data_IF_143222596582
#
_entry.id   IF_143222596582
#
_cell.length_a   1.000
_cell.length_b   1.000
_cell.length_c   1.000
_cell.angle_alpha   90.00
_cell.angle_beta   90.00
_cell.angle_gamma   90.00
#
_symmetry.space_group_name_H-M   'P 1'
#
loop_
_entity.id
_entity.type
_entity.pdbx_description
1 polymer ?
#
# COMPACT_ATOMS: atom_id res chain seq x y z
N UNK A 1 27.60 -1.43 -19.63
CA UNK A 1 26.16 -1.07 -19.64
C UNK A 1 25.77 -0.16 -18.72
N UNK A 2 26.17 -0.47 -17.38
CA UNK A 2 25.31 0.01 -16.48
C UNK A 2 26.16 1.59 -15.93
N UNK A 3 27.54 1.65 -16.08
CA UNK A 3 27.98 3.16 -16.37
C UNK A 3 27.69 3.79 -17.31
N UNK A 4 27.35 3.28 -18.30
CA UNK A 4 26.31 4.01 -20.04
C UNK A 4 25.19 4.60 -19.34
N UNK A 5 24.32 3.90 -18.52
CA UNK A 5 22.76 3.93 -18.19
C UNK A 5 22.99 5.35 -17.13
N UNK A 6 23.99 5.40 -16.58
CA UNK A 6 24.01 6.45 -15.55
C UNK A 6 24.51 7.29 -16.03
N UNK A 7 25.40 7.77 -16.90
CA UNK A 7 26.04 8.92 -17.63
C UNK A 7 24.77 9.39 -19.17
N UNK A 8 23.75 8.19 -18.99
CA UNK A 8 22.89 8.64 -20.14
C UNK A 8 23.33 8.73 -21.59
N UNK A 9 24.26 7.71 -21.54
CA UNK A 9 25.07 7.91 -22.91
C UNK A 9 24.30 6.36 -24.47
N UNK A 10 23.20 5.70 -23.51
CA UNK A 10 22.77 4.72 -24.21
C UNK A 10 21.49 5.30 -25.56
N UNK A 11 22.27 4.95 -26.73
CA UNK A 11 21.35 5.53 -28.05
C UNK A 11 21.36 4.41 -29.01
N UNK A 12 20.19 3.49 -29.54
CA UNK A 12 19.32 3.90 -29.03
C UNK A 12 18.51 3.72 -27.70
N UNK A 13 17.79 4.23 -26.92
CA UNK A 13 16.90 3.68 -25.68
C UNK A 13 15.40 2.57 -26.20
N UNK A 14 15.86 1.30 -25.89
CA UNK A 14 14.93 0.77 -26.30
C UNK A 14 14.47 -0.22 -25.45
N UNK A 15 13.20 -0.94 -25.34
CA UNK A 15 12.82 -2.26 -24.32
C UNK A 15 13.96 -2.86 -24.06
N UNK A 16 14.65 -3.43 -24.68
CA UNK A 16 15.46 -4.11 -23.85
C UNK A 16 16.47 -3.56 -23.07
N UNK A 17 16.86 -2.40 -23.66
CA UNK A 17 17.74 -1.87 -22.24
C UNK A 17 17.00 -1.68 -21.25
N UNK A 18 15.78 -0.90 -21.47
CA UNK A 18 14.87 -1.20 -19.93
C UNK A 18 14.77 -2.37 -19.07
N UNK A 19 14.41 -3.36 -19.86
CA UNK A 19 14.76 -4.56 -19.08
C UNK A 19 15.77 -5.19 -18.57
N UNK A 20 17.02 -4.78 -19.17
CA UNK A 20 18.25 -4.86 -18.55
C UNK A 20 18.76 -4.68 -17.64
N UNK A 21 18.41 -2.57 -17.66
CA UNK A 21 18.28 -1.92 -16.38
C UNK A 21 17.40 -2.43 -15.04
N UNK A 22 16.28 -3.05 -15.10
CA UNK A 22 15.77 -3.59 -14.61
C UNK A 22 15.91 -5.31 -13.95
N UNK A 23 16.86 -5.70 -14.83
CA UNK A 23 17.37 -6.42 -13.93
C UNK A 23 18.57 -6.46 -13.05
N UNK A 24 19.32 -5.76 -13.77
CA UNK A 24 20.73 -4.91 -12.91
C UNK A 24 20.01 -4.93 -11.71
N UNK A 25 18.96 -3.67 -11.36
CA UNK A 25 18.58 -3.13 -10.05
C UNK A 25 17.97 -4.21 -9.50
N UNK A 26 17.76 -5.12 -10.04
CA UNK A 26 16.79 -6.78 -9.26
C UNK A 26 17.88 -7.34 -8.37
N UNK A 27 18.96 -7.55 -9.25
CA UNK A 27 20.67 -8.46 -8.85
C UNK A 27 21.03 -7.24 -8.16
N UNK A 28 21.06 -6.61 -7.96
CA UNK A 28 21.73 -5.24 -7.27
C UNK A 28 21.74 -6.07 -5.49
N UNK A 29 22.99 -6.40 -4.65
CA UNK A 29 23.16 -6.78 -3.46
C UNK A 29 22.62 -5.30 -2.53
N UNK A 30 22.69 -4.35 -2.90
CA UNK A 30 21.87 -3.08 -2.15
C UNK A 30 20.49 -3.51 -1.98
N UNK A 31 19.61 -3.89 -3.07
CA UNK A 31 18.53 -4.05 -3.04
C UNK A 31 17.62 -5.24 -2.48
N UNK A 32 18.74 -6.30 -2.21
CA UNK A 32 18.64 -7.72 -1.74
C UNK A 32 16.96 -7.78 -0.29
N UNK A 33 17.45 -6.55 0.05
CA UNK A 33 15.98 -6.94 1.74
C UNK A 33 15.29 -6.15 1.14
N UNK A 34 15.02 -5.11 0.04
CA UNK A 34 13.86 -4.35 -0.58
C UNK A 34 12.61 -4.95 -1.03
N UNK A 35 11.43 -4.92 -0.71
CA UNK A 35 10.07 -5.12 -1.84
C UNK A 35 10.15 -4.42 -3.16
N UNK A 36 9.46 -5.81 -4.15
CA UNK A 36 9.61 -4.87 -5.25
C UNK A 36 9.31 -3.76 -5.37
N UNK A 37 8.21 -3.30 -5.21
CA UNK A 37 7.73 -1.75 -4.77
C UNK A 37 9.02 -0.75 -4.54
N UNK A 38 9.84 -0.69 -3.44
CA UNK A 38 10.32 0.00 -3.28
C UNK A 38 11.68 0.11 -3.75
N UNK A 39 12.10 -1.20 -4.73
CA UNK A 39 12.92 -1.46 -5.81
C UNK A 39 12.62 -1.07 -7.33
N UNK A 40 10.98 -0.50 -7.25
CA UNK A 40 10.18 0.20 -8.51
C UNK A 40 10.59 1.83 -8.43
N UNK A 41 10.80 2.25 -6.88
CA UNK A 41 10.79 3.36 -6.89
C UNK A 41 12.33 4.00 -7.00
N UNK A 42 13.15 3.52 -7.08
CA UNK A 42 14.47 3.59 -6.74
C UNK A 42 14.82 3.43 -8.27
N UNK A 43 13.82 2.41 -8.74
CA UNK A 43 14.23 1.78 -10.43
C UNK A 43 14.15 3.15 -11.38
N UNK A 44 12.65 3.51 -11.13
CA UNK A 44 12.03 5.04 -11.91
C UNK A 44 12.61 5.75 -11.65
N UNK A 45 13.37 6.31 -10.33
CA UNK A 45 13.97 7.80 -10.39
C UNK A 45 15.30 7.61 -11.01
N UNK A 46 15.97 6.38 -10.92
CA UNK A 46 17.04 5.80 -12.19
C UNK A 46 16.65 5.98 -13.46
N UNK A 47 15.88 5.67 -14.03
CA UNK A 47 15.28 5.57 -15.48
C UNK A 47 15.10 7.31 -15.58
N UNK A 48 14.04 7.94 -14.73
CA UNK A 48 13.94 9.64 -15.18
C UNK A 48 15.75 10.20 -15.04
N UNK A 49 16.54 10.17 -14.49
CA UNK A 49 17.62 10.29 -14.24
C UNK A 49 18.57 10.18 -15.66
N UNK A 50 18.06 9.05 -15.80
CA UNK A 50 18.74 8.43 -17.37
C UNK A 50 18.31 9.25 -18.53
N UNK A 51 16.52 9.79 -18.46
CA UNK A 51 16.05 10.06 -19.36
C UNK A 51 16.15 12.08 -19.58
N UNK A 52 16.06 12.01 -18.11
CA UNK A 52 16.97 13.85 -18.50
C UNK A 52 17.99 13.98 -19.20
N UNK A 53 18.95 12.92 -18.36
CA UNK A 53 20.54 12.88 -19.61
C UNK A 53 20.75 12.77 -20.56
N UNK A 54 19.99 11.85 -21.20
CA UNK A 54 20.20 10.95 -22.51
C UNK A 54 19.04 12.05 -23.61
N UNK A 55 17.94 12.53 -23.03
CA UNK A 55 17.23 13.17 -24.14
C UNK A 55 17.66 14.86 -23.92
N UNK A 56 17.39 16.07 -24.79
CA UNK A 56 17.28 16.78 -25.09
C UNK A 56 16.01 17.77 -24.68
N UNK A 57 15.28 17.13 -24.76
CA UNK A 57 13.84 17.46 -24.38
C UNK A 57 13.37 16.99 -22.99
N UNK A 58 11.78 17.90 -22.20
CA UNK A 58 11.35 17.25 -21.43
C UNK A 58 10.94 15.88 -21.12
N UNK A 59 11.53 14.81 -20.68
CA UNK A 59 11.15 13.42 -21.16
C UNK A 59 9.97 13.20 -20.00
N UNK A 60 8.95 12.20 -20.78
CA UNK A 60 7.45 11.85 -19.60
C UNK A 60 8.31 11.26 -18.12
N UNK A 61 7.73 11.14 -17.35
CA UNK A 61 7.92 10.61 -16.06
C UNK A 61 7.62 8.57 -16.44
N UNK A 62 8.17 7.92 -16.28
CA UNK A 62 8.02 6.68 -15.82
C UNK A 62 6.53 6.44 -15.41
N UNK A 63 5.82 5.52 -16.30
CA UNK A 63 4.47 5.03 -15.24
C UNK A 63 5.01 4.04 -14.34
N UNK A 64 4.26 4.39 -13.64
CA UNK A 64 4.51 3.49 -11.99
C UNK A 64 4.27 2.61 -12.38
N UNK A 65 2.45 2.01 -12.99
CA UNK A 65 2.20 0.50 -13.26
C UNK A 65 3.35 0.00 -14.39
N UNK A 66 3.39 0.96 -15.23
CA UNK A 66 4.28 -0.41 -16.25
C UNK A 66 5.79 -0.39 -15.48
N UNK A 67 6.16 0.25 -15.21
CA UNK A 67 7.85 -0.04 -13.86
C UNK A 67 7.61 -1.47 -13.03
N UNK A 68 6.51 -1.09 -12.18
CA UNK A 68 6.07 -2.44 -11.69
C UNK A 68 5.84 -3.77 -12.31
N UNK A 69 5.29 -3.57 -13.29
CA UNK A 69 4.71 -4.59 -14.20
C UNK A 69 5.98 -5.28 -14.67
N UNK A 70 6.53 -4.49 -15.27
CA UNK A 70 8.29 -4.98 -15.88
C UNK A 70 8.69 -5.96 -14.75
N UNK A 71 9.20 -4.96 -14.01
CA UNK A 71 10.05 -5.47 -12.44
C UNK A 71 9.11 -6.89 -11.94
N UNK A 72 8.05 -6.92 -12.49
CA UNK A 72 7.56 -8.45 -11.89
C UNK A 72 8.00 -9.14 -12.73
N UNK A 73 7.94 -8.86 -14.31
CA UNK A 73 8.29 -10.42 -14.97
C UNK A 73 9.48 -10.58 -14.53
N UNK A 74 10.22 -9.82 -14.66
CA UNK A 74 12.09 -9.88 -14.51
C UNK A 74 12.14 -10.65 -13.31
N UNK A 75 11.54 -10.26 -12.35
CA UNK A 75 11.93 -11.10 -11.03
C UNK A 75 11.18 -12.23 -10.86
N UNK A 76 10.24 -12.59 -11.96
CA UNK A 76 9.39 -14.02 -12.11
C UNK A 76 10.63 -14.71 -12.97
N UNK A 77 11.24 -14.79 -13.68
CA UNK A 77 12.12 -14.80 -14.45
C UNK A 77 13.75 -15.29 -14.12
N UNK A 78 13.33 -14.83 -12.88
CA UNK A 78 15.13 -14.76 -12.18
C UNK A 78 14.87 -15.59 -11.19
N UNK A 79 13.29 -15.88 -10.81
CA UNK A 79 12.67 -16.89 -9.89
C UNK A 79 12.97 -18.14 -10.21
N UNK A 80 12.01 -18.24 -11.41
CA UNK A 80 12.52 -19.53 -12.02
C UNK A 80 13.87 -19.82 -12.71
N UNK A 81 14.59 -19.01 -13.21
CA UNK A 81 15.94 -19.34 -13.16
C UNK A 81 16.90 -19.93 -12.08
N UNK A 82 16.73 -19.58 -10.59
CA UNK A 82 17.51 -19.69 -9.32
C UNK A 82 16.68 -21.19 -9.15
N UNK A 83 15.54 -21.47 -9.24
CA UNK A 83 14.86 -22.36 -8.56
C UNK A 83 15.57 -24.03 -10.26
N UNK A 84 15.57 -23.37 -11.03
CA UNK A 84 16.90 -24.58 -11.64
C UNK A 84 18.05 -24.32 -11.25
N UNK A 85 18.55 -23.78 -10.98
CA UNK A 85 20.53 -23.81 -11.29
C UNK A 85 20.55 -23.67 -9.36
N UNK A 86 19.77 -23.19 -8.28
CA UNK A 86 20.11 -23.16 -7.08
C UNK A 86 21.53 -21.90 -6.99
N UNK A 87 21.78 -21.10 -7.54
CA UNK A 87 22.68 -20.40 -7.44
C UNK A 87 22.09 -18.83 -8.02
N UNK A 88 22.51 -17.57 -7.30
CA UNK A 88 22.11 -16.12 -7.41
C UNK A 88 22.77 -15.52 -8.77
N UNK A 89 21.54 -15.18 -9.15
CA UNK A 89 21.68 -15.07 -10.82
C UNK A 89 22.87 -13.90 -10.60
N UNK A 90 23.57 -13.69 -11.74
CA UNK A 90 24.94 -12.92 -11.97
C UNK A 90 24.80 -11.99 -12.96
N UNK A 91 25.16 -10.74 -13.22
CA UNK A 91 25.13 -9.45 -13.70
C UNK A 91 24.84 -9.77 -15.81
N UNK A 92 25.79 -10.76 -15.78
CA UNK A 92 26.07 -11.69 -17.14
C UNK A 92 25.06 -12.24 -17.86
N UNK A 93 24.10 -12.40 -16.61
CA UNK A 93 23.15 -13.84 -17.29
C UNK A 93 21.89 -12.58 -17.81
N UNK A 94 21.91 -11.86 -17.52
CA UNK A 94 20.36 -11.13 -18.47
C UNK A 94 19.90 -11.65 -19.15
N UNK A 95 20.88 -12.64 -20.52
CA UNK A 95 20.13 -12.67 -21.52
C UNK A 95 19.08 -14.24 -21.08
N UNK A 96 19.93 -14.89 -20.49
CA UNK A 96 18.82 -16.46 -19.89
C UNK A 96 17.75 -15.82 -19.16
N UNK A 97 17.33 -14.88 -19.23
CA UNK A 97 15.97 -14.31 -18.51
C UNK A 97 14.79 -14.60 -19.83
N UNK A 98 14.96 -14.54 -20.89
CA UNK A 98 14.07 -14.65 -22.53
C UNK A 98 14.11 -16.14 -22.47
N UNK A 99 14.86 -16.79 -21.50
CA UNK A 99 14.57 -18.61 -22.16
C UNK A 99 13.71 -18.78 -21.55
N UNK A 100 13.31 -18.43 -20.03
CA UNK A 100 11.85 -18.38 -19.01
C UNK A 100 11.01 -18.03 -19.22
N UNK A 101 11.14 -16.49 -19.83
CA UNK A 101 9.86 -16.12 -19.84
C UNK A 101 10.22 -14.98 -21.33
N UNK A 102 9.93 -15.85 -22.54
CA UNK A 102 9.99 -15.59 -23.68
C UNK A 102 9.40 -14.07 -24.00
N UNK A 103 8.15 -13.70 -23.40
CA UNK A 103 6.78 -13.25 -23.52
C UNK A 103 7.85 -11.27 -22.97
N UNK A 104 8.78 -11.52 -22.27
CA UNK A 104 9.35 -10.44 -22.14
C UNK A 104 10.31 -9.82 -23.34
N UNK A 105 10.43 -10.20 -24.53
CA UNK A 105 11.29 -9.64 -25.77
C UNK A 105 9.58 -9.02 -26.41
N UNK A 106 8.33 -8.76 -26.27
CA UNK A 106 7.31 -8.30 -26.30
C UNK A 106 6.98 -7.17 -25.79
N UNK A 107 7.11 -5.91 -25.96
CA UNK A 107 6.68 -4.33 -25.88
C UNK A 107 5.34 -4.20 -25.54
N UNK A 108 4.55 -4.84 -25.89
CA UNK A 108 3.35 -4.71 -26.22
C UNK A 108 2.40 -5.60 -24.99
N UNK A 109 3.04 -6.58 -24.11
CA UNK A 109 2.84 -7.90 -23.22
C UNK A 109 1.86 -6.49 -22.44
N UNK A 110 2.14 -5.47 -22.12
CA UNK A 110 0.97 -5.16 -20.47
C UNK A 110 -0.37 -4.64 -21.68
N UNK A 111 -0.29 -5.02 -22.22
CA UNK A 111 -1.89 -4.68 -23.15
C UNK A 111 -2.47 -5.93 -23.08
N UNK A 112 -2.67 -6.89 -23.07
CA UNK A 112 -2.88 -8.10 -22.64
C UNK A 112 -2.93 -8.37 -21.44
N UNK A 113 -2.67 -7.24 -20.20
CA UNK A 113 -3.13 -7.40 -18.81
C UNK A 113 -4.19 -5.96 -18.75
N UNK A 114 -3.60 -4.83 -19.06
CA UNK A 114 -4.13 -3.88 -18.63
C UNK A 114 -5.06 -3.04 -20.16
N UNK A 115 -5.88 -2.67 -20.15
CA UNK A 115 -7.01 -1.80 -20.42
C UNK A 115 -5.87 -0.73 -20.78
N UNK A 116 -6.42 -0.03 -21.96
CA UNK A 116 -5.58 1.25 -22.92
C UNK A 116 -5.96 2.62 -21.37
N UNK A 117 -7.28 2.40 -20.71
CA UNK A 117 -7.79 3.62 -20.33
C UNK A 117 -6.94 3.29 -18.37
N UNK A 118 -6.85 2.27 -18.91
CA UNK A 118 -5.90 1.94 -16.93
C UNK A 118 -4.76 2.26 -17.32
N UNK A 119 -4.10 1.63 -18.71
CA UNK A 119 -2.49 2.78 -18.74
C UNK A 119 -2.36 4.08 -18.93
N UNK A 120 -3.41 4.72 -19.58
CA UNK A 120 -3.49 5.85 -20.01
C UNK A 120 -4.09 6.88 -18.91
N UNK A 121 -4.25 6.22 -17.75
CA UNK A 121 -4.85 7.33 -16.57
C UNK A 121 -3.78 7.75 -16.02
N UNK A 122 -4.07 8.68 -15.15
CA UNK A 122 -3.06 9.67 -14.49
C UNK A 122 -2.69 8.87 -12.89
N UNK A 123 -3.66 7.89 -12.80
CA UNK A 123 -3.11 7.09 -11.33
C UNK A 123 -2.41 5.97 -11.90
N UNK A 124 -2.72 5.26 -13.22
CA UNK A 124 -1.13 4.37 -13.62
C UNK A 124 0.07 4.72 -13.78
N UNK A 125 0.26 6.21 -14.08
CA UNK A 125 1.53 7.01 -14.16
C UNK A 125 1.98 7.32 -12.81
N UNK A 126 1.23 7.39 -11.77
CA UNK A 126 2.17 7.81 -10.20
C UNK A 126 1.64 6.79 -8.75
N UNK A 127 0.55 5.78 -9.63
CA UNK A 127 0.42 4.72 -8.32
C UNK A 127 0.41 3.69 -9.50
N UNK A 128 0.26 2.01 -8.57
CA UNK A 128 0.24 0.94 -9.29
C UNK A 128 -1.00 0.46 -9.21
N UNK A 129 -1.71 -0.25 -10.36
CA UNK A 129 -2.81 -0.41 -10.61
C UNK A 129 -2.38 -2.29 -10.62
N UNK A 130 -3.75 -2.93 -10.05
CA UNK A 130 -3.66 -4.09 -10.94
C UNK A 130 -3.88 -4.52 -11.70
N UNK A 131 -3.82 -5.49 -12.90
CA UNK A 131 -4.56 -5.64 -13.88
C UNK A 131 -5.84 -6.00 -14.22
N UNK A 132 -6.48 -5.57 -14.89
CA UNK A 132 -8.14 -5.35 -15.19
C UNK A 132 -8.60 -6.47 -16.34
N UNK A 133 -7.52 -6.51 -17.60
CA UNK A 133 -7.54 -7.41 -18.55
C UNK A 133 -7.53 -8.84 -17.90
N UNK A 134 -6.27 -9.56 -17.43
CA UNK A 134 -6.01 -10.60 -17.00
C UNK A 134 -4.88 -10.82 -15.83
N UNK A 135 -5.34 -11.12 -15.12
CA UNK A 135 -4.76 -11.53 -13.78
C UNK A 135 -3.20 -11.54 -13.92
N UNK A 136 -1.97 -11.61 -13.43
CA UNK A 136 -0.43 -11.60 -13.76
C UNK A 136 -0.14 -12.83 -13.44
N UNK A 137 0.47 -14.01 -13.71
CA UNK A 137 1.01 -14.78 -14.12
C UNK A 137 1.81 -15.38 -12.34
N UNK A 138 0.89 -15.88 -11.62
CA UNK A 138 1.47 -16.99 -10.84
C UNK A 138 2.62 -17.97 -10.68
N UNK A 139 3.51 -18.05 -10.12
CA UNK A 139 4.77 -19.19 -10.41
C UNK A 139 4.12 -20.44 -10.18
N UNK A 140 4.30 -21.41 -10.11
CA UNK A 140 3.66 -22.78 -9.97
C UNK A 140 4.19 -22.90 -8.07
N UNK A 141 3.36 -23.78 -7.44
CA UNK A 141 3.27 -23.73 -6.38
C UNK A 141 4.61 -24.52 -5.31
N UNK A 142 6.08 -23.85 -5.19
CA UNK A 142 6.67 -24.64 -4.66
C UNK A 142 7.21 -23.53 -3.94
N UNK A 143 5.98 -23.34 -2.30
CA UNK A 143 5.83 -23.26 -0.83
C UNK A 143 6.01 -21.34 -1.13
N UNK A 144 6.36 -20.63 -1.99
CA UNK A 144 6.28 -19.74 -1.82
C UNK A 144 5.15 -18.33 -1.72
N UNK A 145 4.25 -19.15 -2.23
CA UNK A 145 2.50 -18.26 -2.54
C UNK A 145 2.31 -17.39 -1.09
N UNK A 146 2.38 -17.72 0.45
CA UNK A 146 2.22 -16.65 1.32
C UNK A 146 3.36 -15.74 1.53
N UNK A 147 4.91 -16.03 1.09
CA UNK A 147 5.59 -15.42 1.11
C UNK A 147 5.49 -14.29 0.25
N UNK A 148 5.19 -14.12 -1.26
CA UNK A 148 5.07 -13.43 -2.26
C UNK A 148 4.47 -12.09 -1.74
N UNK A 149 2.97 -12.21 -1.86
CA UNK A 149 2.40 -11.30 -0.91
C UNK A 149 2.71 -10.42 -0.20
N UNK A 150 3.15 -11.27 1.39
CA UNK A 150 3.75 -10.66 2.28
C UNK A 150 5.17 -10.37 2.28
N UNK A 151 5.77 -9.98 1.00
CA UNK A 151 6.97 -9.34 1.30
C UNK A 151 6.90 -8.02 0.47
N UNK A 152 6.07 -7.64 -0.38
CA UNK A 152 5.59 -6.61 -0.93
C UNK A 152 4.76 -5.75 0.14
N UNK A 153 4.61 -6.11 0.75
CA UNK A 153 3.31 -5.66 2.11
C UNK A 153 4.38 -5.74 3.84
N UNK A 154 4.76 -4.67 4.35
CA UNK A 154 5.89 -4.74 5.81
C UNK A 154 4.93 -5.95 6.44
N UNK A 155 6.07 -6.71 6.83
CA UNK A 155 5.24 -7.59 7.74
C UNK A 155 4.54 -7.11 8.66
N UNK A 156 3.20 -6.89 8.85
CA UNK A 156 2.65 -6.83 9.95
C UNK A 156 2.57 -7.01 11.27
N UNK A 157 3.51 -7.75 11.57
CA UNK A 157 3.46 -8.81 12.90
C UNK A 157 3.71 -7.65 14.09
N UNK A 158 4.29 -6.46 13.73
CA UNK A 158 4.14 -5.73 14.98
C UNK A 158 4.01 -4.37 14.06
N UNK A 159 3.34 -4.14 13.53
CA UNK A 159 2.97 -2.28 13.04
C UNK A 159 2.18 -1.76 14.21
N UNK A 160 2.56 -1.33 15.33
CA UNK A 160 2.16 -0.77 16.12
C UNK A 160 0.52 0.58 15.25
N UNK A 161 0.91 0.89 14.69
CA UNK A 161 -0.49 1.42 13.79
C UNK A 161 -1.47 1.01 13.01
N UNK A 162 -1.03 -0.82 13.21
CA UNK A 162 -2.05 -1.20 12.39
C UNK A 162 -3.43 -1.04 13.06
N UNK A 163 -4.39 -1.22 13.73
CA UNK A 163 -5.81 -0.88 14.56
C UNK A 163 -6.33 0.93 14.13
N UNK A 164 -4.75 1.59 14.12
CA UNK A 164 -5.20 2.80 14.10
C UNK A 164 -5.28 3.76 12.91
N UNK A 165 -4.53 2.37 11.64
CA UNK A 165 -4.31 2.87 9.92
C UNK A 165 -6.22 2.06 9.83
N UNK A 166 -5.92 1.04 10.19
CA UNK A 166 -7.76 0.33 9.83
C UNK A 166 -8.94 1.03 10.71
N UNK A 167 -8.53 1.56 12.23
CA UNK A 167 -9.67 2.38 12.25
C UNK A 167 -9.51 4.30 11.61
N UNK A 168 -8.71 4.07 11.06
CA UNK A 168 -8.68 5.84 10.30
C UNK A 168 -9.29 5.90 8.63
N UNK A 169 -9.21 4.68 8.45
CA UNK A 169 -9.63 3.86 6.70
C UNK A 169 -11.41 4.14 6.86
N UNK A 170 -11.34 2.69 7.98
CA UNK A 170 -13.16 3.02 8.33
C UNK A 170 -13.57 3.95 8.69
N UNK A 171 -12.80 5.16 9.36
CA UNK A 171 -13.94 6.89 9.62
C UNK A 171 -13.45 7.32 8.49
N UNK A 172 -12.74 7.39 8.09
CA UNK A 172 -12.55 7.91 6.60
C UNK A 172 -13.58 7.80 5.48
N UNK A 173 -13.95 6.12 5.10
CA UNK A 173 -15.08 5.86 4.63
C UNK A 173 -16.50 5.76 4.57
N UNK A 174 -16.61 6.53 6.45
CA UNK A 174 -18.07 6.75 6.13
C UNK A 174 -18.19 8.05 7.04
N UNK A 175 -16.98 8.86 6.94
CA UNK A 175 -17.57 9.95 6.63
C UNK A 175 -17.79 10.61 5.22
N UNK A 176 -17.38 9.86 4.02
CA UNK A 176 -17.34 9.88 2.88
C UNK A 176 -18.89 10.87 2.55
N UNK A 177 -18.70 12.42 1.79
CA UNK A 177 -19.42 13.05 0.95
C UNK A 177 -20.78 12.50 0.51
N UNK A 178 -22.05 12.89 1.10
CA UNK A 178 -23.19 11.62 -0.03
C UNK A 178 -23.42 10.47 0.46
N UNK A 179 -22.43 9.70 1.79
CA UNK A 179 -23.03 8.50 2.45
C UNK A 179 -23.70 8.53 3.32
N UNK A 180 -24.93 7.87 2.85
CA UNK A 180 -26.47 7.82 3.54
C UNK A 180 -26.73 6.67 4.51
N UNK A 181 -25.68 5.55 4.56
CA UNK A 181 -25.58 4.40 5.34
C UNK A 181 -25.39 4.54 6.98
N UNK A 182 -25.65 3.97 7.90
CA UNK A 182 -25.59 4.26 9.45
C UNK A 182 -24.46 4.36 9.53
N UNK A 183 -23.56 4.77 10.35
CA UNK A 183 -21.65 4.61 10.95
C UNK A 183 -22.07 2.98 11.86
N UNK A 184 -23.04 2.23 12.62
CA UNK A 184 -22.78 0.93 12.69
C UNK A 184 -22.76 0.04 11.91
N UNK A 185 -23.17 0.49 10.62
CA UNK A 185 -23.55 -0.86 9.21
C UNK A 185 -22.10 -1.18 9.12
N UNK A 186 -21.42 0.57 9.02
CA UNK A 186 -19.42 0.42 8.43
C UNK A 186 -18.91 -0.14 9.48
N UNK A 187 -18.97 -0.21 11.25
CA UNK A 187 -18.23 -0.52 12.36
C UNK A 187 -18.62 -2.21 12.26
N UNK A 188 -19.57 -2.60 12.24
CA UNK A 188 -20.07 -3.75 12.24
C UNK A 188 -19.26 -4.80 11.06
N UNK A 189 -19.52 -4.17 9.91
CA UNK A 189 -19.00 -4.93 8.93
C UNK A 189 -17.39 -4.67 9.14
N UNK A 190 -16.15 -3.27 9.49
CA UNK A 190 -15.04 -3.56 9.55
C UNK A 190 -14.84 -4.41 10.38
N UNK A 191 -15.38 -4.46 11.30
CA UNK A 191 -15.21 -5.71 12.94
C UNK A 191 -15.10 -6.95 12.49
N UNK A 192 -16.09 -7.45 11.70
CA UNK A 192 -16.42 -8.62 11.25
C UNK A 192 -15.02 -9.34 9.94
N UNK A 193 -14.91 -8.21 9.85
CA UNK A 193 -13.98 -8.26 8.58
C UNK A 193 -12.40 -8.25 9.23
N UNK A 194 -12.42 -7.44 10.12
CA UNK A 194 -10.96 -7.34 11.13
C UNK A 194 -10.49 -8.47 11.77
N UNK A 195 -11.68 -9.10 12.40
CA UNK A 195 -11.53 -10.38 12.98
C UNK A 195 -11.18 -11.26 11.97
N UNK A 196 -12.15 -11.80 10.95
CA UNK A 196 -11.82 -12.88 10.20
C UNK A 196 -10.94 -13.10 9.83
N UNK A 197 -10.12 -11.58 9.46
CA UNK A 197 -8.79 -11.46 8.59
C UNK A 197 -7.38 -12.06 9.88
N UNK A 198 -7.89 -11.64 10.89
CA UNK A 198 -6.82 -11.30 12.21
C UNK A 198 -6.79 -12.97 12.34
N UNK A 199 -7.91 -13.69 12.75
CA UNK A 199 -8.16 -14.84 12.97
C UNK A 199 -7.17 -15.63 12.20
N UNK A 200 -7.78 -15.48 10.44
CA UNK A 200 -6.81 -16.09 9.05
C UNK A 200 -5.20 -16.18 9.16
N UNK A 201 -4.54 -14.66 9.27
CA UNK A 201 -3.63 -14.12 9.49
C UNK A 201 -3.02 -15.04 11.21
N UNK A 202 -3.67 -15.50 11.98
CA UNK A 202 -2.92 -16.38 13.37
C UNK A 202 -3.00 -17.61 13.02
N UNK A 203 -3.31 -18.06 11.88
CA UNK A 203 -3.27 -19.78 10.98
C UNK A 203 -2.05 -19.87 10.91
N UNK A 204 -1.46 -19.06 10.30
CA UNK A 204 -0.13 -19.04 9.46
C UNK A 204 0.92 -18.57 10.53
N UNK A 205 0.79 -17.52 11.29
CA UNK A 205 1.89 -16.13 12.27
C UNK A 205 1.05 -16.30 13.32
N UNK A 206 1.26 -17.11 14.27
CA UNK A 206 0.98 -16.70 15.79
C UNK A 206 1.13 -15.83 16.49
N UNK A 207 2.15 -15.26 15.89
CA UNK A 207 2.73 -13.40 16.50
C UNK A 207 1.80 -13.11 16.73
N UNK A 208 1.27 -12.97 15.95
CA UNK A 208 0.11 -11.59 15.21
C UNK A 208 -0.88 -11.42 16.76
N UNK A 209 -1.02 -10.25 17.15
CA UNK A 209 -1.90 -9.93 18.26
C UNK A 209 -3.31 -10.40 18.23
N UNK A 210 -4.16 -10.78 18.94
CA UNK A 210 -5.50 -11.78 18.80
C UNK A 210 -6.49 -9.88 18.46
N UNK A 211 -7.33 -10.54 18.02
CA UNK A 211 -8.80 -9.96 17.95
C UNK A 211 -8.87 -9.67 19.08
N UNK A 212 -9.02 -7.91 19.63
CA UNK A 212 -10.29 -7.14 20.44
C UNK A 212 -11.31 -6.29 20.02
N UNK A 213 -12.22 -6.60 19.93
CA UNK A 213 -13.44 -5.67 19.95
C UNK A 213 -12.83 -3.93 20.62
N UNK A 214 -12.91 -4.43 22.06
CA UNK A 214 -11.91 -2.63 22.88
C UNK A 214 -10.95 -2.24 22.27
N UNK A 215 -10.56 -2.70 21.88
CA UNK A 215 -8.78 -1.85 21.41
C UNK A 215 -9.21 -1.53 19.81
N UNK A 216 -9.69 -2.29 18.82
CA UNK A 216 -10.35 -1.98 17.66
C UNK A 216 -11.49 -0.64 17.82
N UNK A 217 -12.46 -0.36 18.91
CA UNK A 217 -13.35 0.61 19.29
C UNK A 217 -12.51 2.00 19.73
N UNK A 218 -11.82 1.47 20.65
CA UNK A 218 -10.61 2.91 21.19
C UNK A 218 -10.29 3.54 19.94
N UNK A 219 -9.53 2.48 19.11
CA UNK A 219 -8.86 3.37 17.81
C UNK A 219 -9.58 3.91 17.18
N UNK A 220 -11.22 3.64 16.98
CA UNK A 220 -12.07 4.09 16.12
C UNK A 220 -12.99 4.91 16.70
N UNK A 221 -12.53 5.37 17.76
CA UNK A 221 -13.37 6.67 19.07
C UNK A 221 -12.70 7.38 18.25
N UNK A 222 -10.92 7.31 18.63
CA UNK A 222 -9.92 8.21 18.80
C UNK A 222 -9.72 8.64 16.86
N UNK A 223 -9.96 8.04 16.29
CA UNK A 223 -9.98 8.28 14.90
C UNK A 223 -11.25 9.44 14.29
N UNK A 224 -12.40 9.39 14.81
CA UNK A 224 -13.36 9.78 14.55
C UNK A 224 -13.12 10.66 15.61
N UNK A 225 -12.83 11.18 16.77
CA UNK A 225 -13.14 12.58 17.46
C UNK A 225 -11.87 13.59 16.84
N UNK A 226 -10.80 12.90 16.27
CA UNK A 226 -9.89 13.52 15.43
C UNK A 226 -10.68 14.48 13.84
N UNK A 227 -10.80 13.45 12.98
CA UNK A 227 -11.40 13.50 12.11
C UNK A 227 -12.68 14.39 11.86
N UNK A 228 -13.72 14.52 12.72
CA UNK A 228 -15.05 14.97 13.20
C UNK A 228 -14.62 15.91 13.25
N UNK A 229 -13.69 16.76 13.83
CA UNK A 229 -13.29 17.85 14.50
C UNK A 229 -12.60 18.69 12.64
N UNK A 230 -11.77 18.35 12.00
CA UNK A 230 -11.38 18.66 10.76
C UNK A 230 -12.81 18.67 9.83
N UNK A 231 -13.78 18.16 9.78
CA UNK A 231 -15.23 18.09 9.41
C UNK A 231 -16.08 19.12 9.55
N UNK A 232 -16.01 20.13 10.82
CA UNK A 232 -16.62 20.44 11.42
C UNK A 232 -15.99 22.21 11.48
N UNK A 233 -14.56 22.15 11.06
CA UNK A 233 -13.26 23.54 10.76
C UNK A 233 -13.14 23.30 9.16
N UNK A 234 -13.36 22.25 9.21
CA UNK A 234 -13.02 22.38 6.65
C UNK A 234 -13.79 22.08 5.73
N UNK A 235 -13.06 21.51 4.74
CA UNK A 235 -14.08 20.79 3.45
C UNK A 235 -13.98 19.73 3.68
N UNK A 236 -15.40 18.73 3.68
CA UNK A 236 -15.14 17.31 4.23
C UNK A 236 -14.24 16.89 2.68
N UNK A 237 -14.44 17.02 1.81
CA UNK A 237 -13.19 16.59 0.84
C UNK A 237 -11.69 16.60 0.97
N UNK A 238 -11.44 17.40 2.12
CA UNK A 238 -9.71 17.39 2.87
C UNK A 238 -9.62 16.05 3.34
N UNK A 239 -10.98 15.33 4.05
CA UNK A 239 -10.76 14.41 4.91
C UNK A 239 -10.62 13.15 4.18
N UNK A 240 -10.94 13.17 2.75
CA UNK A 240 -10.77 12.33 1.84
C UNK A 240 -9.65 12.16 0.72
N UNK A 241 -9.01 13.34 0.78
CA UNK A 241 -7.49 13.45 0.52
C UNK A 241 -6.36 13.39 1.58
N UNK A 242 -6.92 12.81 2.72
CA UNK A 242 -6.03 13.13 4.00
C UNK A 242 -5.36 11.98 3.82
N UNK A 243 -4.08 11.57 3.69
CA UNK A 243 -3.06 10.37 4.34
C UNK A 243 -3.44 10.26 5.30
N UNK A 244 -2.75 8.72 5.55
CA UNK A 244 -2.46 8.01 7.37
C UNK A 244 -1.91 8.81 7.94
N UNK A 245 -0.50 8.35 7.29
CA UNK A 245 1.18 9.64 8.00
C UNK A 245 0.61 11.23 8.35
N UNK A 246 -0.06 11.82 7.40
CA UNK A 246 -0.29 13.33 7.39
C UNK A 246 -1.71 12.79 8.81
N UNK A 247 -2.07 12.29 8.62
CA UNK A 247 -3.53 12.32 9.93
C UNK A 247 -2.40 11.98 11.06
N UNK A 248 -1.67 10.92 11.13
CA UNK A 248 -1.33 10.82 12.80
C UNK A 248 -0.49 12.51 12.95
N UNK A 249 0.65 12.51 11.83
CA UNK A 249 1.13 14.04 12.19
C UNK A 249 0.34 15.17 12.51
N UNK A 250 -0.62 15.85 11.83
CA UNK A 250 -1.31 16.86 12.25
C UNK A 250 -2.10 16.50 13.92
N UNK A 251 -2.36 15.28 14.00
CA UNK A 251 -3.37 15.21 15.53
C UNK A 251 -2.13 14.66 15.80
N UNK A 252 -1.11 14.02 16.37
CA UNK A 252 -0.07 13.79 17.09
C UNK A 252 -0.37 12.42 17.72
N UNK A 253 -1.13 11.56 17.11
CA UNK A 253 -2.16 10.30 17.72
C UNK A 253 -0.69 9.48 17.81
N UNK A 254 -0.24 8.91 18.78
CA UNK A 254 0.46 8.13 19.15
C UNK A 254 -0.24 6.67 18.92
N UNK A 255 0.33 5.35 18.59
CA UNK A 255 -0.23 4.03 19.43
C UNK A 255 -0.59 3.20 20.24
N UNK A 256 0.44 3.95 21.15
CA UNK A 256 0.47 3.77 22.24
C UNK A 256 -0.71 4.95 23.53
N UNK A 257 -0.97 5.37 22.53
CA UNK A 257 -2.24 6.56 23.24
C UNK A 257 -3.27 5.79 24.11
N UNK A 258 -3.49 4.45 23.97
CA UNK A 258 -4.29 3.65 24.72
C UNK A 258 -3.94 4.01 26.49
N UNK A 259 -2.75 3.66 26.53
CA UNK A 259 -1.95 3.66 28.02
C UNK A 259 -3.06 4.64 28.96
N UNK A 260 -3.19 6.22 28.34
CA UNK A 260 -3.61 7.30 29.08
C UNK A 260 -5.00 6.76 29.69
N UNK A 261 -5.62 5.69 28.75
CA UNK A 261 -7.30 5.75 29.19
C UNK A 261 -7.40 4.37 29.62
N UNK A 262 -6.57 3.25 29.49
CA UNK A 262 -7.09 2.14 29.88
C UNK A 262 -5.75 1.29 31.06
N UNK A 263 -5.96 0.55 31.65
CA UNK A 263 -4.90 -0.52 32.68
C UNK A 263 -4.52 -1.51 31.15
N UNK A 264 -3.63 -2.02 32.00
CA UNK A 264 -2.78 -3.20 30.76
C UNK A 264 -4.21 -4.64 31.39
N UNK A 265 -4.52 -4.31 32.48
CA UNK A 265 -5.41 -5.81 32.95
C UNK A 265 -6.57 -5.36 32.50
N UNK A 266 -7.15 -4.25 31.99
CA UNK A 266 -8.57 -4.54 31.18
C UNK A 266 -8.23 -4.54 29.63
N UNK A 267 -7.56 -3.80 29.17
CA UNK A 267 -6.97 -3.88 27.68
C UNK A 267 -6.37 -5.24 26.94
N UNK A 268 -6.01 -5.74 27.78
CA UNK A 268 -5.64 -7.10 27.27
C UNK A 268 -6.65 -8.53 28.13
N UNK A 269 -7.69 -7.81 28.49
CA UNK A 269 -8.48 -9.05 29.08
C UNK A 269 -9.37 -10.19 28.13
N UNK A 270 -9.88 -11.09 28.75
CA UNK A 270 -10.76 -11.37 27.73
C UNK A 270 -11.80 -10.91 27.14
N UNK A 271 -12.26 -10.11 28.76
CA UNK A 271 -13.53 -9.04 28.44
C UNK A 271 -13.26 -8.38 27.71
N UNK A 272 -12.44 -7.73 27.23
CA UNK A 272 -12.09 -6.43 26.61
C UNK A 272 -12.16 -7.35 24.69
N UNK A 273 -11.60 -8.15 24.73
CA UNK A 273 -11.63 -8.88 23.78
C UNK A 273 -13.33 -9.63 22.90
N UNK A 274 -14.45 -10.16 23.57
CA UNK A 274 -15.41 -10.50 23.70
C UNK A 274 -16.61 -8.98 23.44
N UNK A 275 -16.25 -7.89 23.57
CA UNK A 275 -16.91 -6.80 23.54
C UNK A 275 -16.44 -5.67 24.01
N UNK A 276 -16.96 -3.80 23.51
CA UNK A 276 -16.39 -3.30 24.44
C UNK A 276 -16.81 -2.86 25.57
N UNK A 277 -15.81 -2.61 26.26
CA UNK A 277 -15.57 -2.40 27.69
C UNK A 277 -15.02 -0.58 27.83
N UNK A 278 -15.63 -0.06 28.56
CA UNK A 278 -15.14 1.39 28.88
C UNK A 278 -13.89 1.76 28.87
N UNK A 279 -13.18 2.62 28.99
CA UNK A 279 -11.82 3.15 29.50
C UNK A 279 -11.93 3.10 31.36
N UNK A 280 -11.22 2.53 32.04
CA UNK A 280 -10.87 2.49 33.40
C UNK A 280 -10.08 3.46 34.17
N UNK A 281 -9.09 4.16 33.36
CA UNK A 281 -7.90 4.98 33.91
C UNK A 281 -8.51 6.84 33.88
N UNK A 282 -9.13 7.16 32.21
CA UNK A 282 -10.25 8.25 31.63
C UNK A 282 -10.69 8.20 30.82
N UNK A 283 -11.75 9.10 30.80
CA UNK A 283 -12.75 8.70 29.46
C UNK A 283 -12.01 9.22 28.50
N UNK A 284 -12.79 8.52 27.48
CA UNK A 284 -12.40 8.85 25.94
C UNK A 284 -12.18 10.53 25.75
N UNK A 285 -12.21 11.09 24.85
CA UNK A 285 -12.09 12.33 24.38
C UNK A 285 -13.06 12.52 23.22
N UNK A 286 -13.76 13.60 23.16
CA UNK A 286 -15.15 13.53 22.66
C UNK A 286 -14.52 14.54 21.32
N UNK A 287 -13.01 15.10 21.40
CA UNK A 287 -12.54 16.14 20.43
C UNK A 287 -11.58 15.72 20.55
N UNK A 288 -10.13 15.45 19.44
CA UNK A 288 -8.44 15.51 19.41
C UNK A 288 -8.53 16.77 18.55
N UNK A 289 -8.02 17.94 19.11
CA UNK A 289 -7.74 18.73 18.53
C UNK A 289 -6.25 19.10 17.06
N UNK A 290 -6.08 19.46 16.29
CA UNK A 290 -5.30 19.17 15.31
C UNK A 290 -4.28 20.40 16.16
N UNK A 291 -2.88 20.29 15.47
CA UNK A 291 -2.25 21.37 15.94
C UNK A 291 -2.56 22.88 15.63
N UNK A 292 -2.59 23.50 16.14
CA UNK A 292 -2.48 24.90 16.15
C UNK A 292 -1.31 25.56 15.16
N UNK A 293 0.06 24.84 14.75
CA UNK A 293 0.33 25.62 13.63
C UNK A 293 0.66 25.21 12.74
N UNK A 294 -0.31 24.13 12.58
CA UNK A 294 -0.65 23.99 11.16
C UNK A 294 -2.33 24.58 10.24
N UNK A 295 -2.39 25.48 11.07
CA UNK A 295 -3.82 26.00 10.91
C UNK A 295 -3.84 27.43 9.69
N UNK A 296 -2.48 27.57 10.49
CA UNK A 296 -2.10 29.28 9.74
C UNK A 296 -1.50 29.18 8.11
N UNK A 297 -1.02 28.07 7.87
CA UNK A 297 -0.50 27.94 6.59
C UNK A 297 -0.62 26.46 5.77
N UNK A 298 -1.71 25.59 6.00
CA UNK A 298 -2.45 24.78 5.03
C UNK A 298 -3.82 24.45 5.79
N UNK A 299 -4.64 24.52 4.74
CA UNK A 299 -5.81 23.94 4.11
C UNK A 299 -5.22 22.32 4.23
N UNK A 300 -5.64 20.82 4.82
CA UNK A 300 -5.33 19.97 4.69
C UNK A 300 -5.03 19.60 2.84
N UNK A 301 -6.29 20.17 1.94
CA UNK A 301 -6.41 20.29 0.73
C UNK A 301 -4.72 20.68 -0.29
N UNK A 302 -3.97 21.49 0.63
CA UNK A 302 -2.71 22.25 0.12
C UNK A 302 -1.52 21.52 0.35
N UNK A 303 -1.69 20.40 1.26
CA UNK A 303 -0.03 19.30 2.10
C UNK A 303 -0.10 18.21 1.03
N UNK A 304 0.36 18.95 -0.56
CA UNK A 304 0.92 17.53 -1.16
C UNK A 304 1.45 16.06 -0.16
N UNK A 305 1.07 14.79 -0.60
CA UNK A 305 1.36 13.65 0.18
C UNK A 305 2.69 13.25 -0.65
N UNK A 306 2.83 14.34 -1.89
CA UNK A 306 4.43 13.80 -2.51
C UNK A 306 5.65 14.08 -1.85
N UNK A 307 5.79 14.59 -0.53
CA UNK A 307 7.34 14.51 -0.11
C UNK A 307 7.22 13.14 0.85
N UNK A 308 6.11 12.64 1.26
CA UNK A 308 5.87 11.51 2.28
C UNK A 308 6.02 10.31 1.42
N UNK A 309 5.38 10.22 0.21
CA UNK A 309 5.62 9.79 -0.96
C UNK A 309 7.02 9.27 -1.54
N UNK A 310 7.67 10.31 -1.90
CA UNK A 310 9.47 10.15 -1.86
C UNK A 310 9.92 9.69 -0.96
N UNK A 311 10.03 10.13 0.24
CA UNK A 311 10.14 9.03 1.13
C UNK A 311 9.92 7.66 1.77
N UNK A 312 8.83 7.33 0.91
CA UNK A 312 8.70 5.78 1.39
C UNK A 312 7.67 5.52 2.17
N UNK A 313 7.20 6.46 2.91
CA UNK A 313 6.62 6.61 3.75
C UNK A 313 4.90 6.06 4.28
N UNK A 314 4.27 6.38 2.55
CA UNK A 314 3.34 5.86 1.98
C UNK A 314 3.14 4.75 1.33
N UNK A 315 2.54 3.68 1.83
CA UNK A 315 2.43 2.38 1.07
C UNK A 315 1.12 2.67 0.26
N UNK A 316 1.71 2.10 -1.18
CA UNK A 316 1.06 1.74 -2.57
C UNK A 316 -0.36 1.55 -2.18
N UNK A 317 -0.30 0.31 -1.55
CA UNK A 317 -1.38 -0.02 -1.39
C UNK A 317 -2.09 -0.13 0.02
N UNK A 318 -3.28 -0.05 0.39
CA UNK A 318 -3.90 -0.26 1.40
C UNK A 318 -3.42 -1.63 2.40
N UNK A 319 -2.86 -1.50 3.47
CA UNK A 319 -2.85 -2.84 4.37
C UNK A 319 -3.66 -3.47 4.17
N UNK A 320 -3.75 -5.13 4.43
CA UNK A 320 -4.53 -5.87 3.97
C UNK A 320 -5.92 -5.99 4.38
N UNK A 321 -6.03 -5.59 5.71
CA UNK A 321 -7.18 -5.38 6.32
C UNK A 321 -8.02 -4.50 6.12
N UNK A 322 -7.48 -3.42 5.82
CA UNK A 322 -7.75 -1.98 4.89
C UNK A 322 -8.55 -2.39 3.62
N UNK A 323 -7.93 -3.25 2.69
CA UNK A 323 -8.21 -3.97 1.41
C UNK A 323 -9.91 -4.88 2.16
N UNK A 324 -9.45 -6.00 2.55
CA UNK A 324 -10.76 -6.42 3.13
C UNK A 324 -11.67 -6.38 3.90
N UNK A 325 -11.82 -4.74 4.23
CA UNK A 325 -12.83 -4.22 4.65
C UNK A 325 -13.41 -3.66 3.67
N UNK A 326 -12.50 -2.17 2.32
CA UNK A 326 -13.25 -2.15 0.85
C UNK A 326 -13.82 -2.98 0.47
N UNK A 327 -13.23 -4.39 0.19
CA UNK A 327 -13.85 -5.46 -0.27
C UNK A 327 -15.27 -6.18 0.35
N UNK A 328 -15.23 -5.94 1.69
CA UNK A 328 -16.76 -6.15 2.29
C UNK A 328 -17.84 -5.71 1.99
N UNK A 329 -17.24 -4.05 2.38
CA UNK A 329 -18.10 -2.73 1.39
C UNK A 329 -18.48 -2.88 0.07
N UNK A 330 -18.04 -3.08 -0.99
CA UNK A 330 -18.19 -3.34 -2.38
C UNK A 330 -18.98 -4.44 -2.43
N UNK A 331 -18.72 -5.97 -1.42
CA UNK A 331 -20.01 -6.98 -1.47
C UNK A 331 -21.38 -7.00 -1.30
N UNK A 332 -21.47 -5.97 -0.33
CA UNK A 332 -22.61 -5.19 0.09
C UNK A 332 -23.23 -4.84 -0.64
N UNK A 333 -22.73 -4.02 -1.15
CA UNK A 333 -23.17 -2.80 -2.29
C UNK A 333 -23.54 -3.31 -3.54
N UNK A 334 -23.12 -4.34 -3.99
CA UNK A 334 -23.53 -5.41 -5.29
C UNK A 334 -24.50 -5.99 -4.98
N UNK A 335 -24.66 -6.70 -4.01
CA UNK A 335 -26.08 -7.08 -3.18
C UNK A 335 -27.28 -6.26 -3.99
N UNK A 336 -27.42 -4.90 -3.74
CA UNK A 336 -27.99 -3.77 -4.12
C UNK A 336 -28.85 -3.15 -5.20
N UNK A 337 -27.36 -3.83 -6.18
CA UNK A 337 -27.80 -3.46 -7.62
C UNK A 337 -28.89 -4.90 -8.12
N UNK A 338 -30.18 -4.02 -8.94
CA UNK A 338 -30.97 -5.16 -9.29
C UNK A 338 -30.69 -5.80 -10.40
N UNK A 339 -30.45 -7.05 -10.69
CA UNK A 339 -30.72 -7.99 -11.50
C UNK A 339 -31.07 -7.50 -12.75
N UNK A 340 -29.84 -6.97 -13.80
CA UNK A 340 -30.68 -6.65 -15.21
C UNK A 340 -31.45 -7.59 -16.01
#
# INVERSE_FOLDING_TARGET
FWDAFHTGSIFPWRHRGYLRAAYITLVDPANRDDGLLEVATKFAADVNSFKQRNFNSKPQPESRTLTVFWLYHVKLAITVMHADQWQYPQLEEFERVFHYVPELVDDTLPSLYYSRDCLTSEYAENFWMLPDLRSLFEPPPQEVLPRFREQFTKKNSEDPDRLLRFAFAVVQRYLRPGETRLRSWFINLAFSSLERHTLRQRTTHPIVPRYSVTQSYFYLQLAHAALSQLLATGEPESIQAMSFPLFKETFHISPSAWRTYYSPELWDSLKARAAFVPPDLRPLPDTVPPISDTIDTATPSSVSNEPLRKQGLLPELPPLEVLHFHQAVLLEEAKTIPPT
#
